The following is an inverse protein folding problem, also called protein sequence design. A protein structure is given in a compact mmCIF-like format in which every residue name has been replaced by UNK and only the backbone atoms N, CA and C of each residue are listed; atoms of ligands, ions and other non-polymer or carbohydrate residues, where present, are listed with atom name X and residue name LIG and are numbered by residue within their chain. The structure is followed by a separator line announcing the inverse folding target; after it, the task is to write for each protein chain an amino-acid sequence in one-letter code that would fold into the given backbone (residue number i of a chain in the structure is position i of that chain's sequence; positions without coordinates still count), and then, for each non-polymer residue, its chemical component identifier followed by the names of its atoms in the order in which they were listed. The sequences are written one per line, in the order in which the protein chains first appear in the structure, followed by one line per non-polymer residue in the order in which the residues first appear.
data_IF_774454109934
#
_entry.id   IF_774454109934
#
_cell.length_a   1.000
_cell.length_b   1.000
_cell.length_c   1.000
_cell.angle_alpha   90.00
_cell.angle_beta   90.00
_cell.angle_gamma   90.00
#
_symmetry.space_group_name_H-M   'P 1'
#
loop_
_entity.id
_entity.type
_entity.pdbx_description
1 polymer ?
#
# COMPACT_ATOMS: atom_id res chain seq x y z
N UNK A 1 -49.22 37.23 -25.80
CA UNK A 1 -49.48 35.95 -25.06
C UNK A 1 -48.34 35.07 -25.32
N UNK A 2 -47.62 35.18 -26.82
CA UNK A 2 -46.46 34.45 -27.28
C UNK A 2 -45.01 34.16 -26.49
N UNK A 3 -44.65 35.47 -25.62
CA UNK A 3 -43.84 35.60 -25.04
C UNK A 3 -43.64 34.48 -23.67
N UNK A 4 -44.41 35.16 -23.40
CA UNK A 4 -44.64 34.00 -21.47
C UNK A 4 -44.05 32.61 -21.34
N UNK A 5 -44.41 31.86 -22.92
CA UNK A 5 -44.50 30.62 -23.04
C UNK A 5 -43.19 30.27 -22.89
N UNK A 6 -42.53 31.18 -23.89
CA UNK A 6 -41.11 30.81 -23.52
C UNK A 6 -39.93 31.05 -22.87
N UNK A 7 -40.59 31.65 -21.62
CA UNK A 7 -39.53 32.09 -20.51
C UNK A 7 -39.83 30.76 -19.39
N UNK A 8 -41.08 30.39 -19.37
CA UNK A 8 -41.12 29.46 -18.58
C UNK A 8 -40.83 27.89 -19.04
N UNK A 9 -40.50 27.56 -20.38
CA UNK A 9 -39.40 26.58 -20.31
C UNK A 9 -38.46 26.54 -20.56
N UNK A 10 -37.30 27.84 -20.61
CA UNK A 10 -36.39 28.32 -20.23
C UNK A 10 -35.80 27.75 -18.44
N UNK A 11 -36.75 28.30 -17.56
CA UNK A 11 -36.47 28.13 -15.84
C UNK A 11 -36.77 26.26 -15.46
N UNK A 12 -37.81 25.42 -16.34
CA UNK A 12 -38.00 24.33 -16.35
C UNK A 12 -36.72 23.35 -16.61
N UNK A 13 -35.65 23.76 -17.65
CA UNK A 13 -34.64 22.91 -18.70
C UNK A 13 -33.40 23.40 -17.38
N UNK A 14 -33.18 24.74 -16.62
CA UNK A 14 -32.36 24.78 -15.59
C UNK A 14 -32.15 24.16 -13.89
N UNK A 15 -33.43 24.12 -14.13
CA UNK A 15 -33.79 22.79 -12.46
C UNK A 15 -33.17 21.46 -12.88
N UNK A 16 -32.93 20.93 -13.96
CA UNK A 16 -32.75 19.79 -14.26
C UNK A 16 -31.10 19.53 -13.89
N UNK A 17 -30.50 20.14 -13.76
CA UNK A 17 -29.29 20.40 -13.71
C UNK A 17 -28.40 20.20 -12.34
N UNK A 18 -29.43 21.12 -11.63
CA UNK A 18 -29.02 21.15 -10.14
C UNK A 18 -29.19 19.96 -9.30
N UNK A 19 -30.00 18.45 -9.77
CA UNK A 19 -30.89 17.94 -9.35
C UNK A 19 -29.44 16.33 -9.13
N UNK A 20 -28.16 16.37 -10.08
CA UNK A 20 -27.36 15.46 -10.04
C UNK A 20 -26.12 15.48 -8.98
N UNK A 21 -27.17 14.38 -7.98
CA UNK A 21 -26.09 14.47 -7.15
C UNK A 21 -25.30 13.04 -7.15
N UNK A 22 -24.20 13.85 -7.82
CA UNK A 22 -23.04 12.58 -7.65
C UNK A 22 -23.43 11.65 -7.15
N UNK A 23 -23.34 9.87 -7.34
CA UNK A 23 -23.12 8.85 -6.58
C UNK A 23 -21.55 8.71 -5.61
N UNK A 24 -21.51 8.84 -4.79
CA UNK A 24 -20.71 8.33 -3.81
C UNK A 24 -19.92 7.46 -5.08
N UNK A 25 -18.51 8.19 -4.68
CA UNK A 25 -17.21 7.31 -5.72
C UNK A 25 -17.05 5.36 -5.09
N UNK A 26 -16.79 4.85 -5.84
CA UNK A 26 -16.99 3.31 -5.34
C UNK A 26 -15.72 3.30 -4.52
N UNK A 27 -15.97 2.31 -3.36
CA UNK A 27 -15.14 2.12 -2.43
C UNK A 27 -14.24 1.55 -2.29
N UNK A 28 -13.05 2.08 -2.68
CA UNK A 28 -11.75 1.10 -3.23
C UNK A 28 -11.65 -0.90 -2.81
N UNK A 29 -11.70 -1.57 -3.18
CA UNK A 29 -11.60 -2.83 -2.91
C UNK A 29 -10.48 -2.95 -1.29
N UNK A 30 -11.12 -4.11 -1.19
CA UNK A 30 -10.45 -4.33 0.60
C UNK A 30 -8.76 -4.85 0.15
N UNK A 31 -8.51 -4.84 0.73
CA UNK A 31 -6.76 -5.28 0.48
C UNK A 31 -6.69 -7.03 1.03
N UNK A 32 -5.67 -7.53 -0.12
CA UNK A 32 -5.93 -9.06 -0.12
C UNK A 32 -5.56 -9.44 1.06
N UNK A 33 -6.43 -10.21 1.75
CA UNK A 33 -6.00 -11.31 2.94
C UNK A 33 -5.64 -12.76 2.51
N UNK A 34 -4.55 -12.79 2.98
CA UNK A 34 -3.92 -14.63 3.09
C UNK A 34 -4.86 -15.60 3.85
N UNK A 35 -5.36 -16.46 2.63
CA UNK A 35 -6.83 -17.41 3.53
C UNK A 35 -5.82 -18.33 4.91
N UNK A 36 -4.81 -18.65 4.87
CA UNK A 36 -3.97 -19.09 6.12
C UNK A 36 -4.21 -18.78 7.21
N UNK A 37 -3.70 -17.20 7.22
CA UNK A 37 -3.23 -16.42 8.53
C UNK A 37 -4.24 -15.54 8.48
N UNK A 38 -5.24 -14.92 7.81
CA UNK A 38 -6.43 -13.72 7.61
C UNK A 38 -5.60 -12.41 7.78
N UNK A 39 -4.11 -12.82 7.53
CA UNK A 39 -3.32 -10.92 7.07
C UNK A 39 -3.70 -10.73 5.92
N UNK A 40 -3.68 -8.88 6.25
CA UNK A 40 -3.69 -8.47 4.75
C UNK A 40 -1.92 -8.83 4.22
N UNK A 41 -1.66 -9.39 3.24
CA UNK A 41 -0.78 -9.91 2.82
C UNK A 41 -0.41 -9.60 1.15
N UNK A 42 0.22 -8.95 0.38
CA UNK A 42 0.98 -8.80 -0.65
C UNK A 42 2.48 -9.66 -1.24
N UNK A 43 1.84 -10.68 -2.20
CA UNK A 43 3.23 -11.32 -2.58
C UNK A 43 3.39 -11.37 -4.02
N UNK A 44 4.65 -11.46 -4.77
CA UNK A 44 4.86 -11.84 -5.56
C UNK A 44 6.09 -12.20 -5.85
N UNK A 45 5.64 -13.18 -7.12
CA UNK A 45 7.98 -13.82 -7.73
C UNK A 45 7.76 -12.39 -8.91
N UNK A 46 9.01 -12.32 -9.04
CA UNK A 46 9.34 -11.30 -9.73
C UNK A 46 10.70 -11.70 -10.70
N UNK A 47 10.50 -11.90 -12.13
CA UNK A 47 11.65 -12.71 -12.65
C UNK A 47 12.63 -11.43 -13.13
N UNK A 48 13.76 -11.45 -13.26
CA UNK A 48 14.80 -10.66 -12.82
C UNK A 48 15.96 -11.89 -13.76
N UNK A 49 15.53 -11.90 -15.17
CA UNK A 49 16.65 -12.86 -15.96
C UNK A 49 18.41 -12.11 -15.66
N UNK A 50 19.37 -13.13 -16.30
CA UNK A 50 20.51 -12.51 -15.98
C UNK A 50 20.92 -11.75 -14.58
N UNK A 51 20.35 -11.75 -13.66
CA UNK A 51 20.65 -11.45 -12.43
C UNK A 51 21.34 -12.60 -11.17
N UNK A 52 22.69 -12.57 -10.79
CA UNK A 52 23.20 -14.00 -10.09
C UNK A 52 22.12 -13.71 -8.60
N UNK A 53 22.19 -14.75 -8.25
CA UNK A 53 21.91 -14.67 -6.44
C UNK A 53 22.31 -13.98 -5.75
N UNK A 54 23.73 -13.84 -5.80
CA UNK A 54 24.54 -12.60 -5.37
C UNK A 54 24.35 -11.09 -5.02
N UNK A 55 24.09 -11.03 -6.50
CA UNK A 55 24.01 -9.83 -7.04
C UNK A 55 22.45 -9.00 -6.40
N UNK A 56 21.62 -9.84 -6.44
CA UNK A 56 19.98 -9.59 -5.55
C UNK A 56 20.23 -9.60 -4.03
N UNK A 57 21.15 -10.08 -3.58
CA UNK A 57 21.87 -10.32 -2.32
C UNK A 57 21.80 -9.26 -2.23
N UNK A 58 22.90 -8.43 -2.50
CA UNK A 58 23.95 -7.40 -2.29
C UNK A 58 22.86 -6.36 -2.68
N UNK A 59 21.63 -6.39 -3.49
CA UNK A 59 20.77 -5.16 -3.63
C UNK A 59 19.80 -5.36 -2.60
N UNK A 60 19.39 -6.01 -2.31
CA UNK A 60 17.85 -6.40 -0.85
C UNK A 60 18.75 -6.53 0.39
N UNK A 61 20.40 -6.31 0.67
CA UNK A 61 20.50 -5.63 1.46
C UNK A 61 20.70 -4.38 1.71
N UNK A 62 20.85 -3.65 0.43
CA UNK A 62 20.48 -2.25 0.68
C UNK A 62 19.70 -1.61 0.72
N UNK A 63 18.28 -2.28 0.43
CA UNK A 63 16.94 -1.96 0.53
C UNK A 63 16.54 -2.14 1.82
N UNK A 64 17.16 -3.20 2.25
CA UNK A 64 17.13 -3.40 3.91
C UNK A 64 17.20 -3.41 5.11
N UNK A 65 18.27 -2.61 4.78
CA UNK A 65 19.09 -1.26 5.50
C UNK A 65 17.90 0.04 5.55
N UNK A 66 17.71 0.39 4.47
CA UNK A 66 17.99 1.68 3.63
C UNK A 66 15.80 1.65 4.97
N UNK A 67 15.19 0.57 4.98
CA UNK A 67 13.70 0.82 5.21
C UNK A 67 13.51 0.07 6.64
N UNK A 68 14.97 -0.11 7.34
CA UNK A 68 14.32 -0.64 8.81
C UNK A 68 14.27 0.35 9.59
N UNK A 69 13.40 -0.40 10.16
CA UNK A 69 12.76 0.30 11.79
C UNK A 69 14.25 0.43 12.57
N UNK A 70 14.22 1.61 13.25
CA UNK A 70 15.36 1.65 14.45
C UNK A 70 15.51 0.72 15.65
N UNK A 71 16.18 -0.04 15.84
CA UNK A 71 16.35 -1.18 16.94
C UNK A 71 15.80 -2.73 16.61
N UNK A 72 15.39 -3.01 15.44
CA UNK A 72 15.38 -4.06 14.62
C UNK A 72 16.34 -4.38 13.49
N UNK A 73 17.34 -4.96 13.34
CA UNK A 73 18.37 -4.90 12.60
C UNK A 73 17.44 -6.14 10.88
N UNK A 74 17.90 -6.09 9.75
CA UNK A 74 17.48 -7.09 8.80
C UNK A 74 18.40 -8.54 9.68
N UNK A 75 17.24 -9.22 9.21
CA UNK A 75 18.24 -10.42 9.96
C UNK A 75 18.26 -11.69 8.30
N UNK A 76 19.19 -12.23 8.19
CA UNK A 76 19.77 -12.73 7.17
C UNK A 76 19.97 -13.96 7.05
N UNK A 77 19.05 -15.20 6.70
CA UNK A 77 19.70 -16.90 6.18
C UNK A 77 19.90 -16.84 4.86
N UNK A 78 20.49 -18.65 4.87
CA UNK A 78 20.48 -19.31 3.70
C UNK A 78 20.09 -20.28 3.94
N UNK A 79 18.51 -20.81 3.41
CA UNK A 79 18.20 -22.08 3.31
C UNK A 79 17.75 -22.70 2.01
N UNK A 80 18.33 -23.74 1.95
CA UNK A 80 18.19 -24.99 0.99
C UNK A 80 18.77 -24.13 -0.10
N UNK A 81 19.92 -23.31 -0.19
CA UNK A 81 20.26 -22.37 -1.25
C UNK A 81 19.28 -21.45 -1.83
N UNK A 82 18.43 -21.18 -0.88
CA UNK A 82 17.66 -19.68 -0.99
C UNK A 82 18.07 -19.20 0.09
N UNK A 83 18.22 -17.25 -0.66
CA UNK A 83 18.96 -16.29 0.79
C UNK A 83 17.20 -15.78 1.23
N UNK A 84 17.26 -15.51 1.86
CA UNK A 84 15.90 -15.10 2.69
C UNK A 84 16.64 -13.79 3.52
N UNK A 85 15.83 -12.99 3.10
CA UNK A 85 15.89 -11.59 4.47
C UNK A 85 14.14 -11.26 4.57
N UNK A 86 14.16 -11.28 6.11
CA UNK A 86 13.64 -10.47 6.79
C UNK A 86 13.97 -9.45 7.39
N UNK A 87 12.88 -8.15 7.37
CA UNK A 87 12.92 -6.69 8.04
C UNK A 87 11.35 -6.61 7.95
N UNK A 88 12.00 -5.54 9.30
CA UNK A 88 11.06 -5.09 9.83
C UNK A 88 10.94 -3.37 9.27
N UNK A 89 10.16 -3.01 8.59
CA UNK A 89 10.24 -1.67 8.30
C UNK A 89 9.28 -0.64 8.15
N UNK A 90 9.02 0.56 7.98
CA UNK A 90 8.42 1.48 7.81
C UNK A 90 7.94 2.75 6.91
N UNK A 91 6.75 2.81 6.84
CA UNK A 91 6.98 3.42 5.04
C UNK A 91 5.23 4.35 5.94
N UNK A 92 4.79 5.59 5.56
CA UNK A 92 4.10 6.56 5.72
C UNK A 92 2.87 6.45 5.18
N UNK A 93 1.52 5.97 5.57
CA UNK A 93 0.68 6.43 4.79
C UNK A 93 -0.49 7.32 4.75
N UNK A 94 -0.48 8.17 4.07
CA UNK A 94 -1.26 9.10 4.20
C UNK A 94 -2.15 9.61 3.53
N UNK A 95 -3.58 10.24 4.13
CA UNK A 95 -5.11 10.30 3.78
C UNK A 95 -5.28 11.60 4.22
N UNK A 96 -6.05 11.76 3.04
CA UNK A 96 -7.40 13.38 3.58
C UNK A 96 -8.61 12.95 3.93
N UNK A 97 -8.95 13.42 5.63
CA UNK A 97 -10.53 13.32 5.83
C UNK A 97 -10.77 14.39 6.50
N UNK A 98 -11.95 14.95 5.79
CA UNK A 98 -12.87 16.24 6.74
C UNK A 98 -11.28 17.65 5.82
N UNK A 99 -11.15 17.39 4.96
CA UNK A 99 -10.24 18.76 4.28
C UNK A 99 -8.75 18.34 5.55
N UNK A 100 -8.39 17.58 6.53
CA UNK A 100 -7.09 17.56 7.31
C UNK A 100 -6.40 16.06 6.24
N UNK A 101 -5.27 16.70 6.28
CA UNK A 101 -4.17 15.81 6.02
C UNK A 101 -3.52 14.62 7.22
N UNK A 102 -4.34 13.98 7.40
CA UNK A 102 -3.48 13.01 7.89
C UNK A 102 -2.33 11.88 7.68
N UNK A 103 -1.36 11.80 8.28
CA UNK A 103 0.04 10.50 8.25
C UNK A 103 0.06 10.09 9.85
N UNK A 104 0.36 8.65 9.12
CA UNK A 104 0.36 7.87 9.75
C UNK A 104 1.78 7.31 9.68
N UNK A 105 2.34 6.90 10.67
CA UNK A 105 3.47 5.31 10.21
C UNK A 105 2.92 4.20 10.23
N UNK A 106 2.81 3.75 9.00
CA UNK A 106 2.43 2.12 8.69
C UNK A 106 4.23 1.24 8.79
N UNK A 107 3.82 0.79 9.79
CA UNK A 107 4.50 -0.99 9.78
C UNK A 107 4.52 -1.70 9.50
N UNK A 108 5.30 -3.03 9.04
CA UNK A 108 5.43 -3.62 8.08
C UNK A 108 6.49 -4.88 8.16
N UNK A 109 6.24 -5.91 7.71
CA UNK A 109 7.08 -7.11 7.82
C UNK A 109 7.53 -7.66 6.35
N UNK A 110 8.59 -7.20 5.85
CA UNK A 110 8.73 -7.79 4.12
C UNK A 110 9.80 -8.87 4.73
N UNK A 111 9.50 -9.96 4.04
CA UNK A 111 10.52 -11.56 3.83
C UNK A 111 10.52 -11.31 2.35
N UNK A 112 12.05 -11.36 1.65
CA UNK A 112 12.14 -11.47 0.60
C UNK A 112 12.82 -12.77 0.56
N UNK A 113 12.42 -13.67 -0.32
CA UNK A 113 13.43 -15.02 -0.54
C UNK A 113 14.52 -14.90 -2.39
N UNK A 114 15.68 -14.86 -2.56
CA UNK A 114 16.00 -15.08 -3.10
C UNK A 114 17.12 -15.89 -4.07
N UNK A 115 16.60 -16.09 -5.73
CA UNK A 115 17.26 -17.16 -6.22
C UNK A 115 17.84 -16.72 -7.25
N UNK A 116 18.43 -17.77 -8.07
CA UNK A 116 19.03 -17.06 -9.42
C UNK A 116 17.88 -16.55 -10.78
N UNK A 117 18.39 -15.47 -10.93
CA UNK A 117 16.87 -14.78 -12.03
C UNK A 117 16.00 -14.96 -11.69
N UNK A 118 15.30 -14.62 -10.34
CA UNK A 118 14.43 -14.45 -10.15
C UNK A 118 14.15 -14.00 -8.17
N UNK A 119 13.29 -13.30 -7.59
CA UNK A 119 12.64 -13.27 -6.07
C UNK A 119 11.72 -13.15 -6.06
N UNK A 120 11.11 -13.78 -5.46
CA UNK A 120 9.45 -13.84 -3.98
C UNK A 120 9.85 -12.97 -2.83
N UNK A 121 8.81 -12.05 -3.03
CA UNK A 121 8.49 -11.31 -1.74
C UNK A 121 7.04 -11.39 -0.91
N UNK A 122 7.25 -11.69 0.07
CA UNK A 122 6.17 -11.40 1.31
C UNK A 122 5.58 -10.09 2.13
N UNK A 123 5.08 -9.12 2.01
CA UNK A 123 4.76 -8.13 3.05
C UNK A 123 3.62 -8.36 3.49
N UNK A 124 3.81 -8.63 4.93
CA UNK A 124 2.83 -8.66 5.75
C UNK A 124 2.71 -7.94 7.24
N UNK A 125 1.93 -8.52 8.21
CA UNK A 125 2.12 -7.90 9.79
C UNK A 125 1.52 -6.26 9.59
N UNK A 126 0.83 -5.55 8.26
CA UNK A 126 0.81 -4.49 8.76
C UNK A 126 0.43 -3.36 9.95
N UNK A 127 1.02 -2.48 10.39
CA UNK A 127 0.26 -2.06 11.40
C UNK A 127 0.18 -0.46 11.14
N UNK A 128 -0.57 0.00 11.68
CA UNK A 128 -0.90 1.86 11.93
C UNK A 128 0.12 2.16 13.70
N UNK A 129 0.92 3.19 13.32
CA UNK A 129 1.09 3.68 14.39
C UNK A 129 0.57 4.91 14.61
N UNK A 130 -0.22 5.14 15.89
CA UNK A 130 -0.74 6.21 16.56
C UNK A 130 -0.12 6.98 17.39
N UNK A 131 -0.54 8.30 17.57
CA UNK A 131 -0.13 8.70 19.08
C UNK A 131 0.05 7.85 19.96
N UNK A 132 1.05 8.27 20.94
CA UNK A 132 1.74 7.76 22.36
C UNK A 132 2.08 6.46 21.82
N UNK A 133 2.61 6.30 20.42
CA UNK A 133 3.17 4.73 20.32
C UNK A 133 2.28 3.52 20.29
N UNK A 134 1.18 4.04 19.68
CA UNK A 134 -0.18 2.77 19.76
C UNK A 134 0.02 1.75 18.83
N UNK A 135 0.46 0.86 18.29
CA UNK A 135 0.16 0.27 17.01
C UNK A 135 -1.30 -0.96 17.18
N UNK A 136 -1.56 -0.41 16.17
CA UNK A 136 -3.09 -1.14 15.63
C UNK A 136 -3.02 -2.09 14.53
N UNK A 137 -3.02 -3.24 14.42
CA UNK A 137 -3.62 -4.12 13.27
C UNK A 137 -4.26 -3.50 12.19
N UNK A 138 -3.71 -3.68 10.81
CA UNK A 138 -4.67 -2.86 9.88
C UNK A 138 -6.13 -4.15 9.89
N UNK A 139 -6.09 -5.10 10.43
CA UNK A 139 -6.85 -6.21 10.31
C UNK A 139 -7.67 -6.17 11.52
N UNK A 140 -7.06 -5.33 12.46
CA UNK A 140 -8.36 -4.56 13.64
C UNK A 140 -9.55 -4.21 13.41
N UNK A 141 -10.63 -5.02 14.23
CA UNK A 141 -11.92 -4.63 14.10
C UNK A 141 -12.39 -2.91 14.39
N UNK A 142 -11.66 -2.68 14.98
CA UNK A 142 -11.57 -1.48 15.32
C UNK A 142 -11.26 0.08 14.44
N UNK A 143 -10.81 -1.01 12.82
CA UNK A 143 -10.53 0.30 11.99
C UNK A 143 -11.49 -0.62 10.83
N UNK A 144 -12.12 0.43 9.79
CA UNK A 144 -12.89 0.26 8.91
C UNK A 144 -12.12 -0.52 8.02
N UNK A 145 -11.09 -1.28 7.67
CA UNK A 145 -10.22 -1.42 6.97
C UNK A 145 -11.15 -2.72 6.26
N UNK A 146 -11.25 -3.73 6.52
CA UNK A 146 -11.68 -4.65 5.49
C UNK A 146 -13.50 -5.12 5.51
N UNK A 147 -13.62 -4.75 6.77
CA UNK A 147 -15.88 -4.77 6.92
C UNK A 147 -15.93 -3.97 6.09
N UNK A 148 -15.78 -2.50 5.92
CA UNK A 148 -16.27 -1.30 5.02
C UNK A 148 -17.53 -0.80 5.81
N UNK A 149 -17.98 0.22 4.88
CA UNK A 149 -18.57 1.30 6.32
C UNK A 149 -20.20 0.43 6.55
N UNK A 150 -20.72 0.70 7.53
CA UNK A 150 -21.82 -0.27 8.35
C UNK A 150 -21.51 -0.82 9.41
N UNK A 151 -20.28 -1.44 9.88
CA UNK A 151 -20.14 -1.91 11.09
C UNK A 151 -20.20 -0.57 12.31
N UNK A 152 -20.82 0.63 12.27
CA UNK A 152 -21.08 1.58 13.27
C UNK A 152 -19.64 2.54 13.10
N UNK A 153 -18.16 2.00 12.73
CA UNK A 153 -17.13 2.70 13.43
C UNK A 153 -16.37 3.18 12.29
N UNK A 154 -17.11 3.54 10.83
CA UNK A 154 -16.87 4.06 9.94
C UNK A 154 -17.71 4.75 9.08
N UNK A 155 -17.41 5.96 8.60
CA UNK A 155 -18.32 6.44 7.40
C UNK A 155 -17.26 6.03 6.28
N UNK A 156 -18.62 6.03 5.08
CA UNK A 156 -18.07 5.63 3.38
C UNK A 156 -16.38 6.44 3.67
N UNK A 157 -16.87 7.65 3.64
CA UNK A 157 -16.01 8.59 3.45
C UNK A 157 -14.26 8.24 4.06
N UNK A 158 -14.34 7.96 5.44
CA UNK A 158 -13.24 7.51 6.24
C UNK A 158 -12.79 6.28 5.39
N UNK A 159 -13.50 5.44 5.73
CA UNK A 159 -12.99 4.05 4.67
C UNK A 159 -12.50 3.96 3.34
N UNK A 160 -12.73 4.61 2.73
CA UNK A 160 -12.04 5.39 1.51
C UNK A 160 -10.79 6.00 1.57
N UNK A 161 -11.23 7.26 2.43
CA UNK A 161 -9.80 7.76 2.32
C UNK A 161 -8.34 6.71 3.10
N UNK A 162 -8.98 6.04 4.01
CA UNK A 162 -8.14 5.31 4.56
C UNK A 162 -7.03 4.16 3.86
N UNK A 163 -8.57 3.50 3.17
CA UNK A 163 -8.20 2.64 1.81
C UNK A 163 -7.06 2.97 1.21
N UNK A 164 -7.35 3.92 0.10
CA UNK A 164 -6.81 4.76 -0.99
C UNK A 164 -5.36 4.98 -0.43
N UNK A 165 -5.06 5.43 1.02
CA UNK A 165 -3.89 5.85 1.48
C UNK A 165 -3.15 4.93 1.53
N UNK A 166 -3.63 3.38 2.08
CA UNK A 166 -2.95 2.53 2.49
C UNK A 166 -2.88 1.90 1.03
N UNK A 167 -3.39 1.94 -0.22
CA UNK A 167 -3.15 1.56 -1.83
C UNK A 167 -1.79 1.92 -2.53
N UNK A 168 -1.75 3.64 -1.89
CA UNK A 168 -0.58 4.42 -2.22
C UNK A 168 0.18 4.30 -1.37
N UNK A 169 0.21 3.82 -0.27
CA UNK A 169 1.90 3.37 0.72
C UNK A 169 2.42 2.09 -0.02
N UNK A 170 1.38 1.11 -0.15
CA UNK A 170 1.84 -0.03 -0.26
C UNK A 170 2.31 -0.29 -1.85
N UNK A 171 1.29 0.13 -2.46
CA UNK A 171 1.87 0.18 -4.32
C UNK A 171 3.65 0.75 -4.11
N UNK A 172 3.85 2.11 -3.27
CA UNK A 172 5.07 2.82 -3.45
C UNK A 172 6.11 2.11 -3.12
N UNK A 173 5.76 0.99 -1.58
CA UNK A 173 6.88 0.28 -1.06
C UNK A 173 7.19 -0.83 -2.07
N UNK A 174 5.92 -1.34 -2.78
CA UNK A 174 6.51 -2.82 -3.88
C UNK A 174 7.09 -2.06 -5.01
N UNK A 175 7.03 -0.92 -5.43
CA UNK A 175 7.59 -0.08 -6.72
C UNK A 175 8.65 -0.01 -6.36
N UNK A 176 9.82 0.42 -4.93
CA UNK A 176 10.59 0.58 -4.30
C UNK A 176 11.55 -0.52 -4.26
N UNK A 177 11.27 -1.44 -3.58
CA UNK A 177 12.08 -2.76 -3.74
C UNK A 177 11.72 -3.02 -5.17
N UNK A 178 10.92 -3.72 -6.39
CA UNK A 178 11.36 -4.04 -7.40
C UNK A 178 12.00 -2.97 -8.21
N UNK A 179 12.34 -1.20 -8.05
CA UNK A 179 13.49 -0.57 -8.55
C UNK A 179 14.63 -0.97 -7.98
N UNK A 180 14.99 -1.22 -6.72
CA UNK A 180 16.13 -1.47 -6.62
C UNK A 180 16.50 -2.77 -6.86
N UNK A 181 15.85 -4.00 -6.71
CA UNK A 181 16.52 -5.21 -7.28
C UNK A 181 16.35 -5.32 -8.32
N UNK A 182 15.10 -4.52 -9.21
CA UNK A 182 15.79 -4.68 -10.71
C UNK A 182 16.60 -3.69 -11.23
N UNK A 183 17.72 -3.02 -10.78
CA UNK A 183 18.67 -2.19 -11.07
C UNK A 183 19.81 -3.57 -11.67
N UNK A 184 20.68 -3.33 -12.87
CA UNK A 184 21.78 -4.09 -12.56
C UNK A 184 22.53 -3.70 -11.77
N UNK A 185 23.68 -3.84 -11.13
CA UNK A 185 24.69 -3.15 -10.74
C UNK A 185 25.48 -2.94 -11.91
N UNK A 186 26.24 -1.49 -11.92
CA UNK A 186 26.69 -0.95 -12.65
C UNK A 186 28.27 -1.46 -12.36
N UNK A 187 28.46 -2.20 -13.33
CA UNK A 187 30.11 -2.92 -13.02
C UNK A 187 30.84 -1.79 -13.02
N UNK A 188 31.87 -1.76 -12.32
CA UNK A 188 33.03 -1.15 -11.76
C UNK A 188 33.73 -0.94 -13.04
N UNK A 189 33.46 0.10 -13.46
CA UNK A 189 34.44 0.16 -14.92
C UNK A 189 36.05 0.08 -13.83
N UNK A 190 36.70 -0.72 -14.77
CA UNK A 190 38.02 -0.74 -14.76
C UNK A 190 38.91 0.32 -14.72
N UNK A 191 39.59 0.17 -13.51
CA UNK A 191 40.37 1.70 -13.34
C UNK A 191 41.65 1.53 -14.06
#
# INVERSE_FOLDING_TARGET
MKAISTLLLVLATCWQCLAQKQAPPPLPPAPPLDESTQLVTFTAVVQVPGNTQTDLLTRARVWANGVTTEGKPPVFTTEQGTDVIVVSGREMLSYTYFSALNVLPLRYTATISLREGRYQYRIDNFQLEYPGQKLVPVESPDLPFLKGPGDGRGTVKSTTALRSGFEAATTQLQAKLQAILAKPLTKATDW
#
